data_IF_936379767677
#
_entry.id   IF_936379767677
#
_cell.length_a   1.000
_cell.length_b   1.000
_cell.length_c   1.000
_cell.angle_alpha   90.00
_cell.angle_beta   90.00
_cell.angle_gamma   90.00
#
_symmetry.space_group_name_H-M   'P 1'
#
loop_
_entity.id
_entity.type
_entity.pdbx_description
1 polymer ?
#
# COMPACT_ATOMS: atom_id res chain seq x y z
N UNK A 1 -8.47 -14.19 -10.09
CA UNK A 1 -7.32 -13.69 -10.83
C UNK A 1 -5.96 -13.51 -9.51
N UNK A 2 -4.69 -13.75 -10.07
CA UNK A 2 -3.94 -13.91 -8.37
C UNK A 2 -3.28 -12.72 -8.34
N UNK A 3 -2.85 -12.23 -7.36
CA UNK A 3 -2.15 -11.12 -6.84
C UNK A 3 -0.37 -11.66 -6.54
N UNK A 4 0.39 -11.32 -6.54
CA UNK A 4 0.98 -10.03 -7.34
C UNK A 4 0.41 -10.39 -8.86
N UNK A 5 0.49 -9.45 -9.60
CA UNK A 5 0.34 -9.49 -11.25
C UNK A 5 1.64 -10.65 -11.91
N UNK A 6 0.97 -11.80 -12.33
CA UNK A 6 2.16 -12.98 -12.06
C UNK A 6 1.78 -13.45 -13.76
N UNK A 7 2.47 -14.62 -14.33
CA UNK A 7 1.68 -15.26 -15.41
C UNK A 7 0.81 -16.03 -14.96
N UNK A 8 0.22 -16.26 -14.26
CA UNK A 8 -1.16 -17.34 -13.47
C UNK A 8 -2.28 -15.79 -13.82
N UNK A 9 -1.99 -14.95 -13.54
CA UNK A 9 -2.88 -13.77 -14.26
C UNK A 9 -3.02 -13.74 -15.20
N UNK A 10 -1.59 -13.20 -16.13
CA UNK A 10 -2.06 -12.85 -17.67
C UNK A 10 -2.46 -14.09 -17.66
N UNK A 11 -1.81 -15.26 -17.88
CA UNK A 11 -2.72 -16.76 -18.52
C UNK A 11 -4.32 -16.80 -18.49
N UNK A 12 -4.76 -16.06 -17.20
CA UNK A 12 -6.34 -16.23 -16.83
C UNK A 12 -6.74 -14.76 -17.47
N UNK A 13 -5.98 -13.47 -17.71
CA UNK A 13 -6.33 -12.32 -18.11
C UNK A 13 -6.51 -12.65 -20.27
N UNK A 14 -5.35 -12.84 -20.97
CA UNK A 14 -4.80 -13.15 -21.91
C UNK A 14 -4.45 -14.64 -22.54
N UNK A 15 -4.61 -15.31 -21.75
CA UNK A 15 -4.20 -16.73 -22.46
C UNK A 15 -2.66 -17.15 -22.78
N UNK A 16 -2.12 -16.02 -22.33
CA UNK A 16 -0.46 -15.88 -22.74
C UNK A 16 0.56 -17.16 -21.59
N UNK A 17 1.19 -17.64 -22.77
CA UNK A 17 2.04 -18.76 -21.81
C UNK A 17 3.27 -18.46 -21.23
N UNK A 18 3.77 -17.53 -22.13
CA UNK A 18 5.11 -17.27 -21.79
C UNK A 18 5.57 -15.74 -21.26
N UNK A 19 6.55 -15.53 -20.97
CA UNK A 19 6.67 -14.18 -20.67
C UNK A 19 7.01 -12.95 -21.49
N UNK A 20 7.22 -13.88 -22.82
CA UNK A 20 6.99 -12.90 -24.15
C UNK A 20 6.37 -12.22 -24.50
N UNK A 21 5.39 -13.20 -24.39
CA UNK A 21 3.74 -12.64 -25.29
C UNK A 21 3.26 -11.95 -24.33
N UNK A 22 3.39 -11.85 -22.49
CA UNK A 22 3.21 -11.00 -22.22
C UNK A 22 3.98 -9.59 -22.14
N UNK A 23 5.06 -9.70 -22.61
CA UNK A 23 5.57 -8.51 -22.89
C UNK A 23 4.67 -7.51 -24.12
N UNK A 24 4.78 -8.30 -25.02
CA UNK A 24 4.13 -8.04 -26.15
C UNK A 24 2.91 -7.41 -26.16
N UNK A 25 1.90 -7.98 -25.22
CA UNK A 25 0.38 -7.86 -24.95
C UNK A 25 0.51 -6.40 -24.29
N UNK A 26 1.90 -6.04 -23.40
CA UNK A 26 1.36 -5.32 -22.36
C UNK A 26 2.11 -4.07 -22.75
N UNK A 27 3.08 -4.07 -24.06
CA UNK A 27 3.39 -3.31 -24.59
C UNK A 27 2.40 -2.91 -25.66
N UNK A 28 2.03 -3.84 -26.67
CA UNK A 28 0.71 -3.04 -27.47
C UNK A 28 -0.74 -1.78 -26.55
N UNK A 29 -0.58 -2.33 -25.27
CA UNK A 29 -2.02 -1.67 -24.66
C UNK A 29 -1.19 -0.59 -24.14
N UNK A 30 0.11 -0.59 -23.97
CA UNK A 30 0.88 0.68 -23.03
C UNK A 30 1.30 1.34 -23.94
N UNK A 31 0.97 1.09 -25.44
CA UNK A 31 2.16 1.95 -26.56
C UNK A 31 1.41 3.28 -26.71
N UNK A 32 0.56 3.84 -25.96
CA UNK A 32 -0.11 5.08 -26.14
C UNK A 32 0.35 6.08 -25.17
N UNK A 33 0.96 5.56 -23.98
CA UNK A 33 1.07 5.70 -22.96
C UNK A 33 2.77 6.41 -22.49
N UNK A 34 3.29 5.79 -23.60
CA UNK A 34 5.08 5.59 -23.82
C UNK A 34 5.91 7.32 -23.63
N UNK A 35 5.68 8.28 -23.87
CA UNK A 35 5.87 9.25 -23.80
C UNK A 35 5.03 10.15 -23.27
N UNK A 36 3.67 9.42 -22.44
CA UNK A 36 3.12 10.64 -21.77
C UNK A 36 3.55 10.40 -19.54
N UNK A 37 3.73 11.45 -19.08
CA UNK A 37 3.98 11.51 -17.65
C UNK A 37 2.67 11.41 -17.17
N UNK A 38 2.10 10.91 -16.30
CA UNK A 38 1.02 10.32 -15.88
C UNK A 38 0.62 10.87 -14.74
N UNK A 39 -0.60 11.87 -14.81
CA UNK A 39 -0.69 12.71 -13.57
C UNK A 39 -1.70 12.23 -12.30
N UNK A 40 -2.06 10.89 -12.67
CA UNK A 40 -3.14 10.56 -11.45
C UNK A 40 -2.84 8.95 -11.69
N UNK A 41 -3.04 8.16 -10.83
CA UNK A 41 -3.44 6.91 -10.59
C UNK A 41 -3.59 5.87 -11.55
N UNK A 42 -4.96 6.44 -12.40
CA UNK A 42 -5.47 6.04 -13.83
C UNK A 42 -4.07 5.98 -14.72
N UNK A 43 -3.77 6.96 -14.97
CA UNK A 43 -3.07 7.05 -16.49
C UNK A 43 -1.71 6.10 -15.83
N UNK A 44 -1.15 6.31 -14.59
CA UNK A 44 0.10 5.56 -13.78
C UNK A 44 0.11 3.83 -14.23
N UNK A 45 -0.91 3.52 -13.73
CA UNK A 45 -1.51 2.19 -13.77
C UNK A 45 -1.39 1.90 -15.47
N UNK A 46 -2.52 2.44 -16.20
CA UNK A 46 -2.33 2.41 -17.79
C UNK A 46 -0.98 2.31 -18.47
N UNK A 47 0.00 2.94 -18.07
CA UNK A 47 1.22 3.15 -18.30
C UNK A 47 1.92 1.78 -17.96
N UNK A 48 2.14 1.32 -17.00
CA UNK A 48 2.72 -0.02 -16.13
C UNK A 48 1.79 -1.42 -16.49
N UNK A 49 0.24 -1.21 -17.02
CA UNK A 49 -0.05 -2.76 -17.38
C UNK A 49 -0.65 -2.96 -18.23
N UNK A 50 -1.44 -1.57 -18.80
CA UNK A 50 -2.51 -1.50 -19.98
C UNK A 50 -3.81 -1.55 -18.98
N UNK A 51 -4.93 -1.25 -19.88
CA UNK A 51 -5.94 -0.98 -19.30
C UNK A 51 -6.68 -2.07 -18.95
N UNK A 52 -6.56 -3.26 -19.71
CA UNK A 52 -7.47 -4.37 -19.68
C UNK A 52 -7.28 -4.63 -18.34
N UNK A 53 -6.24 -5.33 -17.20
CA UNK A 53 -5.69 -5.17 -15.96
C UNK A 53 -6.36 -4.03 -14.94
N UNK A 54 -6.01 -2.79 -15.68
CA UNK A 54 -6.41 -1.45 -14.65
C UNK A 54 -8.12 -1.78 -14.22
N UNK A 55 -8.66 -1.82 -15.52
CA UNK A 55 -10.33 -1.73 -15.24
C UNK A 55 -10.57 -2.85 -14.66
N UNK A 56 -10.63 -4.03 -14.95
CA UNK A 56 -10.68 -5.56 -14.33
C UNK A 56 -10.38 -5.50 -12.77
N UNK A 57 -9.24 -4.98 -12.79
CA UNK A 57 -8.58 -5.73 -11.44
C UNK A 57 -7.81 -4.37 -10.60
N UNK A 58 -7.55 -3.53 -10.75
CA UNK A 58 -7.62 -2.11 -9.82
C UNK A 58 -8.43 -1.19 -9.74
N UNK A 59 -9.03 -0.90 -10.62
CA UNK A 59 -9.90 0.66 -10.70
C UNK A 59 -11.02 0.20 -9.47
N UNK A 60 -11.76 -0.44 -9.81
CA UNK A 60 -12.85 -0.84 -8.75
C UNK A 60 -12.27 -1.21 -7.01
N UNK A 61 -11.40 -1.99 -7.17
CA UNK A 61 -10.66 -1.60 -5.62
C UNK A 61 -10.22 -0.55 -4.88
N UNK A 62 -9.63 -0.14 -5.91
CA UNK A 62 -8.86 1.75 -5.28
C UNK A 62 -10.39 2.45 -5.21
N UNK A 63 -11.06 2.81 -5.70
CA UNK A 63 -12.03 3.86 -6.08
C UNK A 63 -13.16 3.25 -4.74
N UNK A 64 -13.12 1.92 -4.45
CA UNK A 64 -13.71 1.32 -3.18
C UNK A 64 -12.94 1.89 -2.04
N UNK A 65 -11.70 1.68 -2.27
CA UNK A 65 -10.83 1.55 -0.73
C UNK A 65 -10.83 3.37 -0.60
N UNK A 66 -10.40 3.88 -1.61
CA UNK A 66 -10.41 5.88 -1.35
C UNK A 66 -11.79 5.95 -1.44
N UNK A 67 -12.86 5.52 -2.12
CA UNK A 67 -14.09 7.01 -2.11
C UNK A 67 -14.16 7.80 -2.63
N UNK A 68 -13.09 7.53 -3.48
CA UNK A 68 -13.18 8.83 -4.70
C UNK A 68 -12.74 8.20 -6.19
N UNK A 69 -12.45 8.82 -7.59
CA UNK A 69 -12.29 8.01 -8.67
C UNK A 69 -10.69 8.03 -8.52
N UNK A 70 -10.23 7.09 -9.51
CA UNK A 70 -8.69 6.60 -10.11
C UNK A 70 -8.00 8.25 -10.68
N UNK A 71 -8.74 8.88 -11.02
CA UNK A 71 -8.39 10.03 -11.91
C UNK A 71 -8.08 11.08 -10.78
N UNK A 72 -9.19 11.04 -9.55
CA UNK A 72 -8.54 11.99 -8.55
C UNK A 72 -7.41 11.99 -7.71
N UNK A 73 -6.93 10.59 -7.40
CA UNK A 73 -5.77 10.17 -7.11
C UNK A 73 -4.24 10.31 -7.54
N UNK A 74 -3.26 10.80 -7.08
CA UNK A 74 -1.90 10.89 -7.32
C UNK A 74 -1.61 9.48 -7.86
N UNK A 75 -0.54 9.27 -8.55
CA UNK A 75 0.26 8.22 -9.78
C UNK A 75 1.13 7.63 -8.89
N UNK A 76 1.28 8.28 -7.46
CA UNK A 76 2.82 7.30 -6.65
C UNK A 76 1.92 6.16 -5.92
N UNK A 77 0.69 6.16 -5.97
CA UNK A 77 -0.05 5.33 -4.83
C UNK A 77 -0.20 3.96 -5.40
N UNK A 78 0.57 3.92 -7.02
CA UNK A 78 0.31 2.72 -7.37
C UNK A 78 1.56 2.15 -8.09
N UNK A 79 2.51 3.33 -8.12
CA UNK A 79 4.10 3.20 -8.88
C UNK A 79 4.49 1.78 -8.12
N UNK A 80 4.29 1.22 -6.83
CA UNK A 80 5.10 0.25 -6.88
C UNK A 80 4.16 -1.52 -6.75
N UNK A 81 3.30 -1.35 -7.88
CA UNK A 81 2.48 -2.36 -8.44
C UNK A 81 3.63 -3.43 -8.47
N UNK A 82 3.68 -4.66 -8.13
CA UNK A 82 4.38 -5.67 -8.15
C UNK A 82 3.97 -6.18 -9.67
N UNK A 83 4.72 -6.88 -10.56
CA UNK A 83 4.56 -7.19 -12.18
C UNK A 83 5.76 -8.23 -12.25
N UNK A 84 5.60 -9.20 -12.41
CA UNK A 84 6.62 -10.44 -12.31
C UNK A 84 6.13 -11.67 -13.38
N UNK A 85 6.77 -11.65 -14.16
CA UNK A 85 7.58 -12.85 -15.20
C UNK A 85 7.22 -14.13 -14.84
N UNK A 86 6.95 -14.64 -13.83
CA UNK A 86 7.47 -16.19 -13.07
C UNK A 86 5.34 -16.59 -12.43
N UNK A 87 5.92 -17.49 -12.33
CA UNK A 87 4.55 -18.35 -11.91
C UNK A 87 4.75 -18.55 -10.58
N UNK A 88 5.21 -17.33 -9.70
CA UNK A 88 5.39 -17.52 -8.48
C UNK A 88 4.08 -16.37 -7.32
N UNK A 89 3.25 -16.78 -6.79
CA UNK A 89 2.04 -16.25 -6.40
C UNK A 89 2.46 -15.67 -5.14
N UNK A 90 3.54 -15.84 -3.82
CA UNK A 90 4.01 -15.34 -2.89
C UNK A 90 3.91 -13.63 -3.35
N UNK A 91 3.60 -12.55 -2.46
CA UNK A 91 3.22 -11.50 -2.69
C UNK A 91 4.18 -11.06 -2.24
N UNK A 92 5.23 -10.99 -1.24
CA UNK A 92 6.38 -10.48 -0.85
C UNK A 92 7.61 -11.80 -0.97
N UNK A 93 9.03 -10.93 -1.66
CA UNK A 93 9.95 -11.48 -1.95
C UNK A 93 11.06 -12.17 -0.37
N UNK A 94 10.74 -11.95 0.39
CA UNK A 94 11.22 -12.31 1.68
C UNK A 94 11.77 -13.36 2.03
N UNK A 95 12.80 -13.87 2.48
CA UNK A 95 13.43 -15.50 2.40
C UNK A 95 12.43 -16.20 3.78
N UNK A 96 12.07 -15.01 4.80
CA UNK A 96 11.06 -15.74 5.81
C UNK A 96 9.82 -14.51 5.63
N UNK A 97 8.60 -15.62 6.20
CA UNK A 97 7.13 -14.78 6.25
C UNK A 97 6.58 -16.04 7.33
N UNK A 98 6.21 -15.27 7.86
CA UNK A 98 5.10 -15.64 9.37
C UNK A 98 4.67 -15.10 10.11
N UNK A 99 3.57 -15.51 10.81
CA UNK A 99 3.03 -14.57 12.04
C UNK A 99 3.58 -15.25 13.17
N UNK A 100 4.05 -14.60 14.32
CA UNK A 100 4.30 -15.07 15.88
C UNK A 100 3.67 -15.89 16.25
N UNK A 101 4.20 -17.23 16.77
CA UNK A 101 3.69 -18.11 18.10
C UNK A 101 3.33 -16.96 19.35
N UNK A 102 1.79 -16.81 19.41
CA UNK A 102 1.20 -15.82 20.14
C UNK A 102 0.58 -14.79 20.22
N UNK A 103 0.91 -14.45 19.02
CA UNK A 103 0.27 -13.43 18.43
C UNK A 103 1.67 -12.23 18.10
N UNK A 104 1.74 -10.84 17.57
CA UNK A 104 2.57 -9.69 17.47
C UNK A 104 3.11 -9.04 19.14
N UNK A 105 2.03 -9.13 19.57
CA UNK A 105 2.77 -8.18 20.98
C UNK A 105 3.91 -8.81 21.52
N UNK A 106 3.84 -10.17 21.58
CA UNK A 106 5.07 -10.54 21.78
C UNK A 106 6.41 -10.31 21.48
N UNK A 107 6.42 -10.25 19.64
CA UNK A 107 7.11 -9.10 19.40
C UNK A 107 7.95 -7.89 19.93
N UNK A 108 7.21 -6.84 20.28
CA UNK A 108 6.78 -6.02 20.83
C UNK A 108 7.69 -6.09 22.31
N UNK A 109 6.64 -6.72 23.21
CA UNK A 109 7.07 -7.12 24.47
C UNK A 109 8.92 -7.62 24.43
N UNK A 110 8.94 -8.39 23.75
CA UNK A 110 10.60 -8.16 23.51
C UNK A 110 11.46 -7.50 23.53
N UNK A 111 10.80 -6.46 22.47
CA UNK A 111 11.83 -5.55 21.78
C UNK A 111 12.14 -4.42 22.92
N UNK A 112 10.70 -4.07 23.36
CA UNK A 112 11.09 -3.35 24.53
C UNK A 112 10.99 -4.36 26.93
N UNK A 113 11.61 -5.38 26.14
CA UNK A 113 12.23 -5.89 27.76
C UNK A 113 12.97 -5.18 28.75
N UNK A 114 13.53 -4.54 28.16
CA UNK A 114 14.78 -3.56 28.58
C UNK A 114 14.16 -2.20 28.74
N UNK A 115 13.38 -1.27 28.21
CA UNK A 115 12.66 0.09 28.15
C UNK A 115 12.03 0.24 28.94
N UNK A 116 12.23 1.68 29.49
CA UNK A 116 10.86 1.84 30.17
C UNK A 116 9.74 1.72 29.66
N UNK A 117 8.41 1.94 30.19
CA UNK A 117 7.12 1.93 29.32
C UNK A 117 5.83 2.69 29.91
N UNK A 118 5.77 3.63 29.75
CA UNK A 118 4.64 4.27 30.38
C UNK A 118 3.24 3.83 29.63
N UNK A 119 2.27 3.31 29.56
CA UNK A 119 1.14 3.47 29.21
C UNK A 119 -0.04 4.81 29.87
N UNK A 120 -1.12 4.80 28.87
CA UNK A 120 -2.06 5.36 28.90
C UNK A 120 -1.95 6.95 29.56
N UNK A 121 -0.78 7.13 28.61
CA UNK A 121 -0.13 9.05 28.68
C UNK A 121 -0.38 9.61 27.79
N UNK A 122 -1.23 10.67 27.41
CA UNK A 122 -1.19 11.60 26.11
C UNK A 122 -0.40 12.97 26.52
N UNK A 123 0.37 12.42 25.08
CA UNK A 123 1.14 13.66 24.97
C UNK A 123 1.26 14.60 24.67
N UNK A 124 0.04 15.38 23.85
CA UNK A 124 -0.06 16.38 24.01
C UNK A 124 -0.30 17.24 25.26
N UNK A 125 -1.12 16.61 26.04
CA UNK A 125 -1.54 16.76 27.85
C UNK A 125 -0.14 17.16 28.55
N UNK A 126 0.92 15.93 28.13
CA UNK A 126 2.07 15.83 29.07
C UNK A 126 3.28 16.78 28.10
N UNK A 127 3.28 16.93 27.06
CA UNK A 127 4.13 17.67 26.20
C UNK A 127 5.42 18.42 26.60
N UNK A 128 5.54 18.66 27.47
CA UNK A 128 6.67 19.86 27.96
C UNK A 128 7.53 18.72 28.60
N UNK A 129 6.86 18.08 29.23
CA UNK A 129 7.67 17.31 30.84
C UNK A 129 8.46 16.17 29.46
N UNK A 130 7.23 15.29 28.85
CA UNK A 130 8.14 14.52 27.83
C UNK A 130 9.46 15.39 27.20
N UNK A 131 9.44 15.97 26.34
CA UNK A 131 9.74 16.75 25.61
C UNK A 131 11.51 17.34 26.40
N UNK A 132 11.27 17.52 27.77
CA UNK A 132 12.03 18.21 28.75
C UNK A 132 12.84 16.31 29.03
N UNK A 133 12.02 15.73 28.73
CA UNK A 133 13.19 14.38 29.77
C UNK A 133 13.67 13.14 28.77
N UNK A 134 13.66 13.86 27.78
CA UNK A 134 14.75 12.64 26.51
C UNK A 134 15.83 14.36 25.81
N UNK A 135 16.63 13.54 25.73
CA UNK A 135 17.37 14.13 24.54
C UNK A 135 16.67 14.23 23.23
N UNK A 136 16.60 13.29 22.31
CA UNK A 136 15.82 13.03 21.09
C UNK A 136 14.40 12.59 21.44
N UNK A 137 13.37 13.27 20.51
CA UNK A 137 12.04 12.50 21.21
C UNK A 137 11.84 12.32 19.49
N UNK A 138 10.67 11.37 19.35
CA UNK A 138 10.33 10.19 17.98
C UNK A 138 8.83 10.12 18.72
N UNK A 139 8.25 11.25 17.94
CA UNK A 139 6.82 11.66 17.34
C UNK A 139 6.29 10.32 17.05
N UNK A 140 5.06 9.29 17.02
CA UNK A 140 5.06 8.49 15.57
C UNK A 140 3.19 8.68 15.51
N UNK A 141 2.47 9.84 16.37
CA UNK A 141 1.22 10.20 16.15
C UNK A 141 0.96 10.62 15.20
N UNK A 142 -0.15 11.28 14.96
CA UNK A 142 -0.35 12.50 14.05
C UNK A 142 0.35 13.30 13.69
N UNK A 143 1.53 13.69 12.60
CA UNK A 143 2.17 14.72 12.27
C UNK A 143 1.49 16.24 12.27
N UNK A 144 0.20 16.11 11.47
CA UNK A 144 -0.91 17.12 11.56
C UNK A 144 -1.09 17.92 12.78
N UNK A 145 -1.30 17.18 13.74
CA UNK A 145 -1.78 17.77 15.19
C UNK A 145 -0.03 17.97 15.79
N UNK A 146 0.74 17.23 15.61
CA UNK A 146 1.93 17.43 16.48
C UNK A 146 2.29 19.62 15.91
N UNK A 147 1.73 19.83 14.76
CA UNK A 147 2.24 21.22 14.22
C UNK A 147 0.96 22.32 14.30
N UNK A 148 0.34 21.70 15.50
CA UNK A 148 -1.29 22.20 15.44
C UNK A 148 -1.85 22.33 14.51
N UNK A 149 -1.93 21.71 13.59
CA UNK A 149 -2.55 22.10 12.38
C UNK A 149 -2.10 23.26 11.51
N UNK A 150 -1.30 23.67 11.87
CA UNK A 150 -0.61 24.76 10.89
C UNK A 150 -0.56 25.01 9.53
N UNK A 151 -0.71 23.82 8.82
CA UNK A 151 -0.72 23.87 7.59
C UNK A 151 -1.85 22.96 7.10
N UNK A 152 -2.77 22.80 8.07
CA UNK A 152 -4.05 22.07 7.42
C UNK A 152 -4.02 20.53 7.89
N UNK A 153 -5.02 19.95 8.10
CA UNK A 153 -5.44 18.90 8.01
C UNK A 153 -4.76 17.66 7.13
N UNK A 154 -4.28 16.47 7.51
CA UNK A 154 -4.06 15.44 6.42
C UNK A 154 -5.19 14.34 6.51
N UNK A 155 -5.22 14.28 5.28
CA UNK A 155 -6.98 13.58 5.16
C UNK A 155 -6.60 11.89 6.10
N UNK A 156 -7.22 11.37 6.47
CA UNK A 156 -7.54 10.00 6.34
C UNK A 156 -9.06 9.28 6.26
N UNK A 157 -8.43 7.89 5.84
CA UNK A 157 -9.28 6.75 5.33
C UNK A 157 -9.73 5.64 7.05
N UNK A 158 -10.96 5.86 7.44
CA UNK A 158 -11.20 5.06 8.37
C UNK A 158 -12.09 3.54 7.44
N UNK A 159 -11.76 2.38 8.20
CA UNK A 159 -12.71 1.44 7.80
C UNK A 159 -12.97 1.01 8.79
N UNK A 160 -14.50 0.55 7.57
CA UNK A 160 -15.64 0.03 8.96
C UNK A 160 -15.55 -1.90 8.64
N UNK A 161 -15.44 -2.73 9.38
CA UNK A 161 -15.29 -3.82 9.52
C UNK A 161 -17.27 -4.21 9.45
N UNK A 162 -17.28 -5.03 8.67
CA UNK A 162 -19.12 -6.07 8.86
C UNK A 162 -18.39 -7.51 8.35
N UNK A 163 -18.69 -8.28 9.46
CA UNK A 163 -18.46 -9.63 9.45
C UNK A 163 -19.57 -10.57 9.69
N UNK A 164 -19.83 -11.25 8.60
CA UNK A 164 -20.99 -11.83 8.03
C UNK A 164 -20.64 -13.24 8.16
N UNK A 165 -21.18 -14.57 8.62
CA UNK A 165 -20.96 -16.22 8.55
C UNK A 165 -22.60 -16.65 7.90
N UNK A 166 -22.08 -16.89 6.66
CA UNK A 166 -23.16 -17.30 5.75
C UNK A 166 -23.15 -18.92 5.82
#
# INVERSE_FOLDING_TARGET
>A
YNLPFNMNTFYAMWGTKTPQEVKVKIAEQTAHMKDVEPKNLEEQAIKLIGPDIYEKLIKGYTEKQWGRSATDLPPFIIKRLPVRLTFDNNYFNDRYQGIPIGGYNVIIENMLKDVEVELGVDFFANRQELEASAEKVVFTGMIDQYFDYKHGELEYRSLRFEHEVL
#
